data_IF_409826637611
#
_entry.id   IF_409826637611
#
_cell.length_a   1.000
_cell.length_b   1.000
_cell.length_c   1.000
_cell.angle_alpha   90.00
_cell.angle_beta   90.00
_cell.angle_gamma   90.00
#
_symmetry.space_group_name_H-M   'P 1'
#
loop_
_entity.id
_entity.type
_entity.pdbx_description
1 polymer ?
#
# COMPACT_ATOMS: atom_id res chain seq x y z
N UNK A 1 -8.91 -4.55 -2.50
CA UNK A 1 -9.42 -3.66 -1.50
C UNK A 1 -10.67 -3.45 -0.91
N UNK A 2 -11.69 -3.27 -0.83
CA UNK A 2 -12.88 -3.21 0.07
C UNK A 2 -13.40 -3.97 0.89
N UNK A 3 -12.99 -5.14 0.90
CA UNK A 3 -12.80 -5.87 1.94
C UNK A 3 -11.28 -6.09 3.36
N UNK A 4 -10.64 -5.51 2.26
CA UNK A 4 -8.98 -5.00 3.45
C UNK A 4 -9.00 -3.82 3.53
N UNK A 5 -9.62 -2.90 3.36
CA UNK A 5 -9.51 -1.55 3.72
C UNK A 5 -11.00 -1.82 4.74
N UNK A 6 -11.76 -2.17 4.99
CA UNK A 6 -12.85 -2.60 5.76
C UNK A 6 -12.09 -3.39 6.98
N UNK A 7 -11.30 -4.55 6.87
CA UNK A 7 -11.13 -5.57 7.82
C UNK A 7 -9.88 -4.05 8.41
N UNK A 8 -8.97 -3.36 7.74
CA UNK A 8 -7.77 -2.32 8.25
C UNK A 8 -8.26 -1.94 9.28
N UNK A 9 -9.78 -0.69 9.04
CA UNK A 9 -10.39 0.42 9.59
C UNK A 9 -11.00 -0.46 10.81
N UNK A 10 -11.79 -1.61 11.48
CA UNK A 10 -11.93 -2.04 12.60
C UNK A 10 -10.55 -2.45 13.26
N UNK A 11 -10.00 -3.38 12.21
CA UNK A 11 -8.29 -3.50 13.22
C UNK A 11 -7.53 -2.47 13.31
N UNK A 12 -7.62 -1.26 13.08
CA UNK A 12 -6.67 -0.64 13.86
C UNK A 12 -7.69 -0.01 14.85
N UNK A 13 -9.24 0.09 14.66
CA UNK A 13 -9.68 1.17 15.51
C UNK A 13 -9.70 0.20 16.80
N UNK A 14 -9.57 -1.37 16.89
CA UNK A 14 -9.40 -1.78 18.20
C UNK A 14 -8.18 -2.06 18.91
N UNK A 15 -6.91 -0.99 18.68
CA UNK A 15 -5.91 -0.87 19.01
C UNK A 15 -5.90 -0.03 20.11
N UNK A 16 -6.08 -0.52 22.07
CA UNK A 16 -6.91 0.32 22.95
C UNK A 16 -6.10 1.45 23.20
N UNK A 17 -4.64 1.98 22.40
CA UNK A 17 -4.06 2.98 22.20
C UNK A 17 -2.91 3.45 20.81
N UNK A 18 -2.74 3.76 20.56
CA UNK A 18 -1.39 4.04 19.62
C UNK A 18 -0.32 4.54 19.84
N UNK A 19 -0.33 3.64 20.85
CA UNK A 19 1.36 3.59 21.66
C UNK A 19 2.34 2.88 20.53
N UNK A 20 3.51 3.35 20.68
CA UNK A 20 4.52 2.53 19.79
C UNK A 20 4.62 1.07 19.59
N UNK A 21 4.36 0.49 20.99
CA UNK A 21 4.66 -0.97 21.29
C UNK A 21 3.78 -1.70 20.88
N UNK A 22 2.25 -0.91 21.19
CA UNK A 22 0.61 -1.93 20.84
C UNK A 22 1.02 -1.64 19.34
N UNK A 23 1.12 -0.66 18.50
CA UNK A 23 1.36 -0.88 17.03
C UNK A 23 2.44 -1.71 16.69
N UNK A 24 3.61 -1.87 17.31
CA UNK A 24 4.40 -2.94 16.91
C UNK A 24 3.69 -4.23 17.25
N UNK A 25 3.17 -4.71 18.50
CA UNK A 25 2.68 -5.53 18.81
C UNK A 25 1.61 -6.33 17.86
N UNK A 26 0.77 -5.21 17.13
CA UNK A 26 -0.43 -5.24 15.99
C UNK A 26 0.50 -6.01 14.66
N UNK A 27 1.63 -5.52 14.06
CA UNK A 27 2.81 -5.68 13.21
C UNK A 27 3.18 -7.24 13.30
N UNK A 28 3.43 -7.26 14.49
CA UNK A 28 4.23 -8.96 15.21
C UNK A 28 3.26 -9.79 14.68
N UNK A 29 2.11 -9.84 14.79
CA UNK A 29 0.73 -10.82 14.30
C UNK A 29 1.07 -11.13 12.91
N UNK A 30 1.29 -12.32 12.35
CA UNK A 30 1.50 -13.01 11.42
C UNK A 30 0.63 -12.66 10.31
N UNK A 31 -0.91 -12.79 10.82
CA UNK A 31 -1.87 -12.62 10.08
C UNK A 31 -2.34 -10.81 10.02
N UNK A 32 -1.63 -9.98 10.89
CA UNK A 32 -2.12 -8.86 10.56
C UNK A 32 -0.86 -7.94 9.74
N UNK A 33 0.00 -8.72 9.57
CA UNK A 33 1.24 -7.94 8.82
C UNK A 33 0.78 -8.71 7.31
N UNK A 34 0.35 -9.60 7.21
CA UNK A 34 -0.18 -10.40 6.46
C UNK A 34 -1.36 -9.61 4.99
N UNK A 35 -1.79 -9.66 5.87
CA UNK A 35 -2.94 -8.78 5.35
C UNK A 35 -2.65 -7.26 5.11
N UNK A 36 -1.93 -6.58 6.07
CA UNK A 36 -1.46 -5.22 5.79
C UNK A 36 -0.73 -5.60 4.28
N UNK A 37 0.52 -6.31 4.41
CA UNK A 37 0.85 -6.86 2.94
C UNK A 37 -0.09 -6.17 1.75
N UNK A 38 -0.86 -7.64 2.01
CA UNK A 38 -2.10 -7.77 0.71
C UNK A 38 -2.74 -6.56 0.59
N UNK A 39 -2.82 -5.95 1.33
CA UNK A 39 -3.83 -4.28 1.15
C UNK A 39 -2.72 -3.20 1.02
N UNK A 40 -1.70 -3.54 0.95
CA UNK A 40 -0.25 -1.69 0.20
C UNK A 40 -0.32 -2.44 -0.69
N UNK A 41 0.15 -3.65 -1.12
CA UNK A 41 0.37 -4.20 -2.68
C UNK A 41 -1.32 -4.15 -3.80
N UNK A 42 -2.29 -4.35 -3.18
CA UNK A 42 -3.53 -4.20 -3.76
C UNK A 42 -3.61 -2.09 -3.66
N UNK A 43 -3.65 -1.65 -3.21
CA UNK A 43 -3.33 -0.26 -3.25
C UNK A 43 -2.90 0.37 -3.91
N UNK A 44 -1.45 0.13 -4.17
CA UNK A 44 -0.98 0.73 -5.16
C UNK A 44 -0.98 0.71 -6.23
N UNK A 45 -1.02 -1.36 -6.18
CA UNK A 45 -1.63 -1.56 -7.84
C UNK A 45 -2.44 -1.50 -8.44
N UNK A 46 -3.70 -0.76 -7.65
CA UNK A 46 -4.68 -0.59 -8.23
C UNK A 46 -4.56 1.43 -8.48
N UNK A 47 -4.00 2.17 -7.53
CA UNK A 47 -3.45 3.51 -7.95
C UNK A 47 -2.65 3.34 -8.85
N UNK A 48 -1.91 2.68 -9.32
CA UNK A 48 -1.46 2.85 -10.70
C UNK A 48 -2.58 2.53 -11.83
N UNK A 49 -2.99 1.27 -11.71
CA UNK A 49 -4.15 1.19 -13.28
C UNK A 49 -4.93 2.34 -12.93
N UNK A 50 -5.40 2.91 -11.76
CA UNK A 50 -6.38 4.15 -12.15
C UNK A 50 -5.41 5.49 -12.78
N UNK A 51 -4.31 5.74 -12.48
CA UNK A 51 -3.90 6.83 -13.30
C UNK A 51 -3.11 6.81 -13.82
N UNK A 52 -3.24 5.47 -14.79
CA UNK A 52 -3.55 5.53 -16.08
C UNK A 52 -3.94 5.38 -17.13
N UNK A 53 -5.41 4.91 -16.40
CA UNK A 53 -6.84 5.31 -17.09
C UNK A 53 -6.65 7.10 -17.78
N UNK A 54 -6.32 7.86 -16.18
CA UNK A 54 -6.31 9.42 -16.45
C UNK A 54 -5.82 10.03 -16.82
N UNK A 55 -4.32 9.74 -16.96
CA UNK A 55 -3.06 9.51 -18.16
C UNK A 55 -3.86 9.51 -19.44
N UNK A 56 -4.13 8.71 -20.00
CA UNK A 56 -5.08 8.00 -21.23
C UNK A 56 -6.11 8.37 -21.61
N UNK A 57 -6.75 9.35 -20.54
CA UNK A 57 -8.17 10.48 -21.01
C UNK A 57 -7.70 11.84 -21.11
N UNK A 58 -7.02 12.16 -20.61
CA UNK A 58 -6.61 13.74 -20.15
C UNK A 58 -5.23 14.25 -21.23
N UNK A 59 -3.52 12.91 -21.12
CA UNK A 59 -2.67 13.42 -21.94
C UNK A 59 -2.47 13.26 -23.04
N UNK A 60 -2.71 13.95 -23.93
CA UNK A 60 -2.65 13.92 -25.37
C UNK A 60 -1.68 14.00 -26.08
N UNK A 61 -0.36 14.46 -25.60
CA UNK A 61 1.24 14.31 -25.70
C UNK A 61 1.65 12.70 -25.94
N UNK A 62 1.63 11.79 -27.17
CA UNK A 62 2.35 10.47 -26.98
C UNK A 62 3.48 10.19 -25.59
N UNK A 63 4.48 11.40 -25.73
CA UNK A 63 5.76 11.02 -25.06
C UNK A 63 5.74 11.36 -23.88
N UNK A 64 4.77 12.56 -23.07
CA UNK A 64 4.38 13.03 -22.13
C UNK A 64 3.38 11.66 -21.72
N UNK A 65 2.59 10.81 -21.92
CA UNK A 65 1.38 10.17 -21.57
C UNK A 65 2.37 8.76 -21.23
N UNK A 66 3.26 8.09 -22.39
CA UNK A 66 3.84 7.47 -21.76
C UNK A 66 4.76 7.89 -20.42
N UNK A 67 5.41 8.43 -20.43
CA UNK A 67 6.66 8.92 -19.05
C UNK A 67 6.03 9.02 -17.80
N UNK A 68 4.47 9.62 -17.96
CA UNK A 68 3.94 10.02 -16.68
C UNK A 68 3.17 8.22 -16.51
N UNK A 69 2.75 7.69 -17.40
CA UNK A 69 2.40 5.89 -16.56
C UNK A 69 3.35 5.19 -16.78
N UNK A 70 4.90 5.21 -17.06
CA UNK A 70 5.84 4.72 -16.93
C UNK A 70 6.25 5.30 -15.37
N UNK A 71 6.61 6.45 -15.22
CA UNK A 71 7.17 7.35 -14.06
C UNK A 71 6.12 6.80 -12.84
N UNK A 72 5.01 6.75 -12.89
CA UNK A 72 3.83 6.26 -12.19
C UNK A 72 4.27 5.33 -11.51
N UNK A 73 3.59 3.79 -12.72
CA UNK A 73 4.23 2.60 -12.65
C UNK A 73 5.30 2.29 -11.41
N UNK A 74 6.58 2.38 -11.81
CA UNK A 74 8.18 2.48 -11.08
C UNK A 74 7.22 3.18 -9.40
N UNK A 75 7.01 4.27 -9.77
CA UNK A 75 6.77 5.50 -8.39
C UNK A 75 6.58 4.03 -7.56
N UNK A 76 4.83 3.52 -7.95
CA UNK A 76 3.50 2.99 -7.19
C UNK A 76 4.80 1.43 -6.91
N UNK A 77 5.39 0.86 -7.50
CA UNK A 77 6.28 -0.53 -7.12
C UNK A 77 7.34 -0.29 -6.27
N UNK A 78 7.94 0.94 -6.40
CA UNK A 78 8.67 1.26 -5.14
C UNK A 78 7.90 1.31 -3.89
N UNK A 79 6.65 1.95 -3.84
CA UNK A 79 6.33 1.99 -2.42
C UNK A 79 5.77 0.76 -2.11
N UNK A 80 5.29 0.32 -3.01
CA UNK A 80 5.03 -1.23 -2.94
C UNK A 80 5.55 -2.44 -2.23
N UNK A 81 7.54 -2.20 -2.41
CA UNK A 81 8.64 -2.61 -2.20
C UNK A 81 8.71 -1.88 -0.80
N UNK A 82 9.05 -0.84 -0.94
CA UNK A 82 9.81 -0.15 0.61
C UNK A 82 8.39 -0.66 1.93
N UNK A 83 7.03 -0.34 1.36
CA UNK A 83 6.13 -0.69 2.92
C UNK A 83 6.24 -1.97 3.02
N UNK A 84 6.54 -3.41 1.97
CA UNK A 84 6.47 -4.89 2.49
C UNK A 84 7.64 -4.77 3.25
N UNK A 85 8.98 -3.97 2.99
CA UNK A 85 10.12 -3.95 3.83
C UNK A 85 10.07 -3.12 5.17
N UNK A 86 9.08 -2.41 5.17
CA UNK A 86 8.81 -2.11 6.55
C UNK A 86 7.93 -2.71 7.28
N UNK A 87 7.02 -3.34 6.75
CA UNK A 87 6.26 -4.16 7.59
C UNK A 87 6.96 -5.05 8.02
N UNK A 88 7.46 -5.97 7.05
CA UNK A 88 8.34 -7.40 7.39
C UNK A 88 9.44 -7.18 8.13
N UNK A 89 9.89 -5.61 8.57
CA UNK A 89 10.57 -5.22 9.70
C UNK A 89 10.15 -5.20 11.18
N UNK A 90 8.89 -4.45 11.03
CA UNK A 90 8.25 -4.46 12.32
C UNK A 90 7.80 -5.58 12.50
N UNK A 91 7.66 -6.96 11.50
CA UNK A 91 6.65 -8.55 11.56
C UNK A 91 7.90 -9.25 12.67
N UNK A 92 9.39 -9.13 12.14
CA UNK A 92 10.49 -10.07 12.70
C UNK A 92 11.18 -8.89 13.68
N UNK A 93 10.63 -8.36 14.14
CA UNK A 93 11.44 -7.66 15.34
C UNK A 93 12.05 -6.16 15.28
N UNK A 94 11.17 -5.21 14.60
CA UNK A 94 11.93 -3.69 14.67
C UNK A 94 13.08 -3.34 15.01
#
# INVERSE_FOLDING_TARGET
>A
LVPLTIWLAFSIALIPEASYENVLAWFSSTWNATLAISFLIATFYHAALGMQIVYEDYIHKECAKVAMVVGTQLAMALLAIGSVVAVLKLAVGG
#
